data_IF_813026123112
#
_entry.id   IF_813026123112
#
_cell.length_a   1.000
_cell.length_b   1.000
_cell.length_c   1.000
_cell.angle_alpha   90.00
_cell.angle_beta   90.00
_cell.angle_gamma   90.00
#
_symmetry.space_group_name_H-M   'P 1'
#
loop_
_entity.id
_entity.type
_entity.pdbx_description
1 polymer ?
#
# COMPACT_ATOMS: atom_id res chain seq x y z
N UNK A 1 -4.52 -6.02 -7.81
CA UNK A 1 -3.02 -5.77 -7.98
C UNK A 1 -2.99 -5.95 -6.81
N UNK A 2 -1.60 -7.24 -5.99
CA UNK A 2 -1.65 -7.07 -5.32
C UNK A 2 -0.49 -5.79 -4.35
N UNK A 3 -0.15 -5.84 -2.90
CA UNK A 3 0.92 -4.88 -2.72
C UNK A 3 2.25 -4.70 -3.78
N UNK A 4 3.28 -5.91 -3.97
CA UNK A 4 3.69 -6.17 -4.51
C UNK A 4 4.10 -5.95 -5.98
N UNK A 5 3.01 -6.62 -6.38
CA UNK A 5 2.51 -5.85 -7.62
C UNK A 5 2.36 -4.61 -7.64
N UNK A 6 1.62 -3.21 -7.33
CA UNK A 6 1.36 -2.33 -7.10
C UNK A 6 2.94 -1.71 -7.12
N UNK A 7 3.63 -2.07 -6.29
CA UNK A 7 5.13 -1.63 -6.18
C UNK A 7 6.27 -1.84 -7.45
N UNK A 8 5.95 -2.92 -7.99
CA UNK A 8 6.57 -3.28 -8.96
C UNK A 8 6.34 -2.47 -10.03
N UNK A 9 5.07 -2.12 -10.52
CA UNK A 9 4.16 -1.08 -11.16
C UNK A 9 4.85 0.38 -10.93
N UNK A 10 4.99 0.85 -10.06
CA UNK A 10 5.35 2.15 -9.90
C UNK A 10 6.80 2.13 -10.16
N UNK A 11 7.55 1.45 -9.72
CA UNK A 11 9.14 1.43 -10.02
C UNK A 11 9.58 1.11 -11.83
N UNK A 12 8.28 0.36 -12.58
CA UNK A 12 9.09 -0.61 -13.80
C UNK A 12 8.24 0.98 -14.50
N UNK A 13 6.88 1.20 -14.15
CA UNK A 13 5.77 2.19 -15.06
C UNK A 13 6.04 3.32 -15.01
N UNK A 14 6.02 3.81 -13.61
CA UNK A 14 5.34 4.80 -12.62
C UNK A 14 3.97 4.65 -12.30
N UNK A 15 3.46 3.53 -12.25
CA UNK A 15 1.64 3.23 -12.34
C UNK A 15 1.61 3.68 -10.79
N UNK A 16 0.97 4.59 -10.89
CA UNK A 16 0.21 5.22 -9.28
C UNK A 16 -0.94 4.66 -8.40
N UNK A 17 -1.09 3.52 -8.97
CA UNK A 17 -2.21 2.56 -8.67
C UNK A 17 -2.62 2.34 -6.93
N UNK A 18 -3.30 1.51 -5.93
CA UNK A 18 -3.59 1.24 -5.25
C UNK A 18 -3.41 -0.14 -5.11
N UNK A 19 -3.04 -0.87 -3.97
CA UNK A 19 -3.28 -2.35 -3.87
C UNK A 19 -4.59 -2.88 -2.80
N UNK A 20 -4.94 -3.39 -3.46
CA UNK A 20 -6.56 -4.01 -2.73
C UNK A 20 -6.28 -4.12 -1.65
N UNK A 21 -7.57 -3.53 -0.85
CA UNK A 21 -7.68 -4.04 1.14
C UNK A 21 -6.94 -2.91 0.89
N UNK A 22 -6.53 -1.76 0.10
CA UNK A 22 -5.93 -0.35 1.17
C UNK A 22 -7.14 0.80 0.79
N UNK A 23 -7.05 1.60 1.49
CA UNK A 23 -7.77 3.22 1.47
C UNK A 23 -7.34 3.84 0.43
N UNK A 24 -8.27 4.50 -0.77
CA UNK A 24 -7.91 4.96 -1.43
C UNK A 24 -7.10 6.39 -1.34
N UNK A 25 -7.68 7.28 -0.57
CA UNK A 25 -7.36 8.31 0.24
C UNK A 25 -6.36 8.18 1.04
N UNK A 26 -6.10 7.46 1.55
CA UNK A 26 -4.77 7.23 2.63
C UNK A 26 -4.00 6.97 1.69
N UNK A 27 -4.09 5.92 0.35
CA UNK A 27 -3.25 5.65 -0.10
C UNK A 27 -2.03 6.37 -0.79
N UNK A 28 -2.89 7.48 -1.48
CA UNK A 28 -2.08 8.42 -1.92
C UNK A 28 -1.39 9.39 -0.82
N UNK A 29 -1.68 9.92 0.26
CA UNK A 29 -1.32 10.60 1.12
C UNK A 29 -0.03 9.81 1.96
N UNK A 30 0.13 8.50 1.77
CA UNK A 30 0.96 7.74 2.62
C UNK A 30 2.25 7.26 1.04
N UNK A 31 1.53 7.03 0.06
CA UNK A 31 2.73 7.26 -1.01
C UNK A 31 3.27 8.33 -1.48
N UNK A 32 2.77 9.69 -1.15
CA UNK A 32 3.86 10.92 -1.69
C UNK A 32 4.63 11.24 -0.20
N UNK A 33 3.90 10.65 1.08
CA UNK A 33 4.28 11.71 2.08
C UNK A 33 5.57 11.06 2.96
N UNK A 34 5.97 9.90 1.77
CA UNK A 34 7.39 9.60 2.38
C UNK A 34 7.87 8.54 2.16
N UNK A 35 7.49 7.65 3.61
CA UNK A 35 8.40 6.72 4.24
C UNK A 35 8.28 5.22 3.20
N UNK A 36 7.20 4.75 2.50
CA UNK A 36 7.20 3.46 2.31
C UNK A 36 8.51 3.21 0.86
N UNK A 37 8.36 4.54 0.05
CA UNK A 37 8.98 4.03 -1.07
C UNK A 37 10.47 4.59 -0.88
N UNK A 38 10.89 5.39 0.36
CA UNK A 38 11.88 6.09 0.84
C UNK A 38 12.38 4.49 1.78
N UNK A 39 11.80 4.02 2.18
CA UNK A 39 12.24 2.89 3.07
C UNK A 39 13.01 1.72 2.01
N UNK A 40 11.78 1.57 0.44
CA UNK A 40 12.37 0.71 0.02
C UNK A 40 13.38 0.52 -0.79
N UNK A 41 13.81 2.25 -1.01
CA UNK A 41 14.88 2.69 -2.40
C UNK A 41 16.37 2.89 -1.06
N UNK A 42 15.98 3.00 0.50
CA UNK A 42 16.84 2.72 1.33
C UNK A 42 17.75 1.76 1.42
N UNK A 43 16.82 0.03 1.65
CA UNK A 43 16.38 -0.82 0.87
C UNK A 43 17.54 -1.65 -0.09
N UNK A 44 17.43 -0.88 -0.77
CA UNK A 44 18.13 -0.95 -2.11
C UNK A 44 17.71 -1.94 -3.03
N UNK A 45 16.13 -1.67 -2.98
CA UNK A 45 15.13 -2.83 -3.56
C UNK A 45 14.65 -1.92 -4.91
N UNK A 46 14.83 -2.38 -6.03
CA UNK A 46 14.51 -1.80 -7.39
C UNK A 46 13.32 -2.73 -7.76
N UNK A 47 12.83 -2.43 -9.29
CA UNK A 47 12.35 -2.91 -9.59
C UNK A 47 12.97 -4.37 -10.41
N UNK A 48 14.22 -4.64 -10.40
CA UNK A 48 14.92 -5.65 -10.99
C UNK A 48 14.86 -6.57 -9.78
N UNK A 49 15.02 -6.45 -8.28
CA UNK A 49 15.23 -7.61 -6.91
C UNK A 49 13.55 -7.53 -6.53
N UNK A 50 12.73 -6.27 -6.84
CA UNK A 50 11.53 -6.65 -5.68
C UNK A 50 10.68 -7.70 -5.79
N UNK A 51 10.82 -9.10 -6.31
CA UNK A 51 10.31 -10.14 -6.37
C UNK A 51 10.85 -11.11 -5.37
N UNK A 52 11.82 -10.90 -5.19
CA UNK A 52 13.01 -11.66 -4.35
C UNK A 52 12.77 -10.58 -2.55
N UNK A 53 12.15 -9.90 -2.51
CA UNK A 53 12.29 -8.85 -1.82
C UNK A 53 10.75 -8.48 -1.47
N UNK A 54 10.11 -9.10 -1.60
CA UNK A 54 8.22 -9.46 -1.31
C UNK A 54 8.08 -9.62 0.28
N UNK A 55 8.88 -10.44 0.97
CA UNK A 55 8.62 -10.92 2.27
C UNK A 55 9.68 -9.31 3.36
N UNK A 56 10.64 -8.71 2.95
CA UNK A 56 10.47 -7.53 3.20
C UNK A 56 9.29 -6.38 3.53
N UNK A 57 8.93 -6.28 2.11
CA UNK A 57 7.71 -5.46 1.65
C UNK A 57 6.80 -5.71 2.52
N UNK A 58 5.70 -6.84 2.78
CA UNK A 58 5.03 -7.54 3.28
C UNK A 58 5.24 -7.21 4.98
N UNK A 59 6.24 -7.19 5.32
CA UNK A 59 6.55 -7.01 6.61
C UNK A 59 6.38 -5.37 7.21
N UNK A 60 7.88 -4.91 6.37
CA UNK A 60 7.05 -3.34 6.28
C UNK A 60 5.64 -2.41 6.19
N UNK A 61 5.15 -3.10 5.30
CA UNK A 61 3.66 -2.76 5.34
C UNK A 61 2.53 -3.14 6.44
N UNK A 62 2.67 -4.11 6.75
CA UNK A 62 2.18 -4.58 8.50
C UNK A 62 2.47 -4.17 9.38
N UNK A 63 3.64 -3.30 9.67
CA UNK A 63 3.91 -2.13 10.64
C UNK A 63 3.77 -0.90 10.31
N UNK A 64 3.66 -0.50 9.84
CA UNK A 64 4.09 0.97 8.99
C UNK A 64 2.37 0.95 8.13
N UNK A 65 1.39 0.17 7.49
CA UNK A 65 0.34 0.32 6.66
C UNK A 65 -0.81 -0.38 7.42
N UNK A 66 -0.61 -1.14 8.40
CA UNK A 66 -1.92 -1.66 9.29
C UNK A 66 -3.18 -0.17 9.45
N UNK A 67 -3.03 0.74 10.18
CA UNK A 67 -3.87 2.08 9.42
C UNK A 67 -4.72 2.03 8.75
N UNK A 68 -4.22 1.92 7.71
CA UNK A 68 -4.54 2.29 6.02
C UNK A 68 -5.45 1.11 5.45
N UNK A 69 -5.27 -0.07 6.11
CA UNK A 69 -6.19 -1.25 5.47
C UNK A 69 -7.45 -1.09 5.94
N UNK A 70 -8.22 -1.64 4.78
CA UNK A 70 -9.55 -1.54 4.92
C UNK A 70 -9.92 -2.51 5.82
N UNK A 71 -11.32 -2.47 6.71
CA UNK A 71 -11.26 -2.99 7.68
C UNK A 71 -13.50 -3.30 7.37
N UNK A 72 -13.93 -4.13 7.66
CA UNK A 72 -15.14 -4.43 7.81
C UNK A 72 -15.90 -3.63 9.01
N UNK A 73 -16.74 -2.95 9.36
CA UNK A 73 -17.50 -2.48 10.15
C UNK A 73 -18.82 -3.16 10.66
N UNK A 74 -19.48 -3.00 11.73
CA UNK A 74 -20.59 -3.92 12.19
C UNK A 74 -21.51 -3.95 10.73
N UNK A 75 -21.86 -2.91 9.63
CA UNK A 75 -23.04 -2.94 9.09
C UNK A 75 -21.97 -3.70 7.73
N UNK A 76 -20.65 -4.34 7.76
CA UNK A 76 -20.09 -4.83 6.71
C UNK A 76 -19.48 -4.19 5.58
N UNK A 77 -19.69 -2.73 5.96
CA UNK A 77 -19.11 -1.31 5.16
C UNK A 77 -17.53 -1.64 5.32
N UNK A 78 -16.73 -1.83 4.08
CA UNK A 78 -15.57 -1.54 4.46
C UNK A 78 -14.85 -0.16 4.72
N UNK A 79 -14.21 0.06 5.53
CA UNK A 79 -13.68 1.42 6.61
C UNK A 79 -12.55 1.03 6.70
N UNK A 80 -11.69 2.95 6.24
CA UNK A 80 -10.61 3.03 6.76
C UNK A 80 -10.32 3.07 7.88
N UNK A 81 -9.27 2.78 8.72
CA UNK A 81 -8.88 3.16 10.23
C UNK A 81 -8.82 4.20 10.33
N UNK A 82 -7.81 5.13 9.37
CA UNK A 82 -6.84 6.53 9.72
C UNK A 82 -7.86 7.52 9.43
N UNK A 83 -8.57 7.26 8.17
CA UNK A 83 -9.44 8.82 7.68
C UNK A 83 -11.12 8.39 8.20
N UNK A 84 -11.16 7.42 8.44
CA UNK A 84 -12.87 6.81 8.89
C UNK A 84 -14.05 7.05 8.13
N UNK A 85 -13.25 6.89 6.62
CA UNK A 85 -14.59 7.15 5.76
C UNK A 85 -14.72 5.68 5.02
N UNK A 86 -15.58 5.52 4.73
CA UNK A 86 -16.54 4.01 4.01
C UNK A 86 -16.10 4.22 2.85
N UNK A 87 -15.02 3.08 2.08
CA UNK A 87 -15.18 2.82 0.87
C UNK A 87 -16.00 2.13 0.45
N UNK A 88 -16.42 2.97 -0.41
CA UNK A 88 -17.62 1.75 -1.83
C UNK A 88 -17.06 1.68 -3.31
N UNK A 89 -16.75 0.17 -3.27
CA UNK A 89 -16.07 0.01 -4.14
C UNK A 89 -17.33 0.32 -5.89
N UNK A 90 -16.74 1.24 -6.48
CA UNK A 90 -17.83 1.70 -7.80
C UNK A 90 -17.57 0.33 -9.01
#
# INVERSE_FOLDING_TARGET
MNLVETIKGFFSDNKKDKPKGYCPNCWGRQQYEGHLYEAILNEGISAQNISAKTGWIEAYAKENLGGIRLVKDQDEQLVCPTCKVVFKPS
#
